data_IF_318092010225
#
_entry.id   IF_318092010225
#
_cell.length_a   1.000
_cell.length_b   1.000
_cell.length_c   1.000
_cell.angle_alpha   90.00
_cell.angle_beta   90.00
_cell.angle_gamma   90.00
#
_symmetry.space_group_name_H-M   'P 1'
#
loop_
_entity.id
_entity.type
_entity.pdbx_description
1 polymer ?
#
# COMPACT_ATOMS: atom_id res chain seq x y z
N UNK A 1 -22.12 -2.20 -23.27
CA UNK A 1 -22.55 -3.56 -22.60
C UNK A 1 -23.50 -4.34 -23.41
N UNK A 2 -23.90 -3.70 -24.44
CA UNK A 2 -25.34 -4.66 -24.82
C UNK A 2 -24.53 -5.40 -26.02
N UNK A 3 -23.21 -4.91 -26.83
CA UNK A 3 -22.63 -5.62 -27.48
C UNK A 3 -21.58 -6.45 -26.64
N UNK A 4 -21.40 -6.22 -25.55
CA UNK A 4 -20.23 -7.77 -24.81
C UNK A 4 -21.81 -9.05 -24.63
N UNK A 5 -22.83 -8.54 -24.07
CA UNK A 5 -24.11 -9.88 -23.90
C UNK A 5 -24.50 -9.80 -25.16
N UNK A 6 -24.37 -9.67 -26.60
CA UNK A 6 -24.19 -10.37 -27.63
C UNK A 6 -22.97 -11.71 -28.40
N UNK A 7 -22.22 -10.50 -27.64
CA UNK A 7 -20.77 -11.60 -27.83
C UNK A 7 -20.77 -13.01 -26.98
N UNK A 8 -21.28 -12.74 -25.54
CA UNK A 8 -21.69 -13.37 -24.30
C UNK A 8 -22.44 -14.73 -25.11
N UNK A 9 -23.47 -14.11 -25.12
CA UNK A 9 -24.87 -15.02 -25.84
C UNK A 9 -24.14 -16.05 -27.52
N UNK A 10 -23.46 -15.64 -28.12
CA UNK A 10 -22.94 -16.17 -29.25
C UNK A 10 -22.21 -17.60 -28.98
N UNK A 11 -21.97 -17.41 -27.91
CA UNK A 11 -20.99 -18.51 -27.05
C UNK A 11 -19.56 -18.81 -27.85
N UNK A 12 -18.84 -18.06 -28.85
CA UNK A 12 -17.90 -18.07 -29.45
C UNK A 12 -16.65 -18.49 -28.79
N UNK A 13 -15.96 -19.46 -29.45
CA UNK A 13 -14.76 -20.53 -28.75
C UNK A 13 -13.41 -19.90 -28.35
N UNK A 14 -13.08 -19.64 -27.34
CA UNK A 14 -11.54 -19.29 -27.76
C UNK A 14 -10.42 -20.02 -27.85
N UNK A 15 -9.93 -19.62 -28.76
CA UNK A 15 -8.40 -20.37 -29.38
C UNK A 15 -7.34 -19.70 -29.16
N UNK A 16 -6.37 -20.48 -28.55
CA UNK A 16 -5.02 -19.76 -28.44
C UNK A 16 -3.97 -20.63 -29.34
N UNK A 17 -2.84 -19.69 -29.93
CA UNK A 17 -1.81 -19.96 -30.49
C UNK A 17 -0.49 -19.15 -30.40
N UNK A 18 0.71 -20.14 -30.60
CA UNK A 18 1.78 -19.50 -29.70
C UNK A 18 2.70 -19.00 -31.16
N UNK A 19 2.30 -17.88 -31.38
CA UNK A 19 3.13 -17.23 -32.31
C UNK A 19 4.69 -16.85 -32.76
N UNK A 20 5.50 -17.19 -33.74
CA UNK A 20 6.95 -16.42 -33.87
C UNK A 20 7.07 -15.27 -33.69
N UNK A 21 8.15 -14.01 -33.07
CA UNK A 21 8.19 -12.37 -32.78
C UNK A 21 7.70 -12.02 -34.38
N UNK A 22 8.31 -12.42 -35.07
CA UNK A 22 8.64 -12.08 -36.39
C UNK A 22 7.02 -12.04 -37.22
N UNK A 23 6.46 -13.13 -36.77
CA UNK A 23 5.21 -13.03 -37.31
C UNK A 23 3.62 -11.55 -36.45
N UNK A 24 3.68 -11.93 -35.22
CA UNK A 24 3.19 -10.97 -34.48
C UNK A 24 3.81 -9.65 -34.75
N UNK A 25 5.08 -9.11 -34.86
CA UNK A 25 5.50 -7.85 -35.57
C UNK A 25 4.93 -7.42 -36.85
N UNK A 26 5.04 -8.37 -37.66
CA UNK A 26 4.44 -7.74 -39.06
C UNK A 26 2.99 -8.17 -39.07
N UNK A 27 2.14 -8.76 -38.34
CA UNK A 27 0.45 -8.77 -38.29
C UNK A 27 0.45 -7.29 -37.50
N UNK A 28 0.86 -6.75 -36.39
CA UNK A 28 0.94 -5.54 -35.76
C UNK A 28 1.20 -4.30 -36.57
N UNK A 29 2.62 -4.08 -37.72
CA UNK A 29 2.76 -3.59 -38.16
C UNK A 29 1.93 -2.84 -39.57
N UNK A 30 1.16 -4.20 -40.22
CA UNK A 30 -0.08 -4.42 -40.80
C UNK A 30 -1.01 -3.71 -40.60
N UNK A 31 -1.35 -3.92 -39.37
CA UNK A 31 -2.79 -3.28 -39.01
C UNK A 31 -2.41 -1.88 -38.56
N UNK A 32 -0.87 -1.11 -38.51
CA UNK A 32 -0.77 0.02 -37.58
C UNK A 32 -1.24 0.31 -36.22
N UNK A 33 -1.08 -0.97 -35.59
CA UNK A 33 -0.91 -0.78 -33.94
C UNK A 33 0.34 -0.42 -33.06
N UNK A 34 1.33 0.73 -33.22
CA UNK A 34 2.19 0.95 -32.46
C UNK A 34 2.55 0.91 -31.22
N UNK A 35 1.34 0.86 -30.26
CA UNK A 35 1.49 -0.03 -28.90
C UNK A 35 1.22 -1.37 -28.57
N UNK A 36 1.00 -2.12 -29.79
CA UNK A 36 1.52 -3.40 -29.37
C UNK A 36 2.85 -3.95 -30.27
N UNK A 37 3.16 -3.08 -31.08
CA UNK A 37 4.80 -3.45 -31.50
C UNK A 37 5.72 -2.95 -30.48
N UNK A 38 5.16 -1.45 -29.92
CA UNK A 38 6.49 -1.68 -28.06
C UNK A 38 5.71 -2.43 -27.15
N UNK A 39 5.10 -3.24 -26.88
CA UNK A 39 4.36 -4.07 -25.81
C UNK A 39 5.67 -5.27 -26.21
N UNK A 40 5.24 -5.56 -27.64
CA UNK A 40 6.11 -7.20 -28.29
C UNK A 40 7.78 -6.74 -28.07
N UNK A 41 8.14 -5.45 -27.77
CA UNK A 41 9.33 -5.21 -28.13
C UNK A 41 9.75 -5.63 -26.43
N UNK A 42 9.00 -5.41 -25.57
CA UNK A 42 9.43 -5.19 -24.20
C UNK A 42 9.37 -7.04 -23.57
N UNK A 43 8.66 -7.62 -24.61
CA UNK A 43 8.77 -9.12 -23.81
C UNK A 43 10.00 -9.65 -23.94
N UNK A 44 10.84 -10.31 -23.23
CA UNK A 44 12.13 -11.10 -22.85
C UNK A 44 12.14 -11.56 -24.95
N UNK A 45 12.77 -12.00 -25.19
CA UNK A 45 13.78 -13.09 -25.87
C UNK A 45 13.69 -14.43 -25.37
N UNK A 46 12.51 -15.36 -26.31
CA UNK A 46 12.42 -16.51 -25.84
C UNK A 46 11.04 -16.90 -25.15
N UNK A 47 10.06 -15.97 -24.74
CA UNK A 47 9.09 -15.66 -24.27
C UNK A 47 7.72 -16.37 -25.35
N UNK A 48 7.11 -17.00 -25.15
CA UNK A 48 6.00 -17.75 -26.21
C UNK A 48 5.01 -16.40 -26.34
N UNK A 49 4.96 -15.86 -27.04
CA UNK A 49 4.08 -14.97 -27.59
C UNK A 49 2.42 -15.67 -28.06
N UNK A 50 1.82 -15.29 -27.36
CA UNK A 50 0.14 -16.12 -26.94
C UNK A 50 -1.15 -15.44 -27.64
N UNK A 51 -1.11 -15.27 -28.91
CA UNK A 51 -2.73 -15.17 -29.29
C UNK A 51 -3.56 -15.19 -28.92
N UNK A 52 -4.47 -15.02 -28.78
CA UNK A 52 -6.33 -15.53 -28.23
C UNK A 52 -7.09 -14.97 -29.41
N UNK A 53 -8.06 -15.71 -30.06
CA UNK A 53 -9.28 -15.38 -30.45
C UNK A 53 -10.49 -15.83 -30.11
N UNK A 54 -11.49 -14.91 -30.47
CA UNK A 54 -12.77 -14.85 -30.20
C UNK A 54 -13.48 -14.90 -30.67
N UNK A 55 -14.15 -15.65 -32.01
CA UNK A 55 -14.83 -15.43 -33.15
C UNK A 55 -13.83 -15.09 -34.38
N UNK A 56 -14.00 -13.34 -34.82
CA UNK A 56 -12.96 -12.77 -35.83
C UNK A 56 -12.26 -11.59 -35.09
N UNK A 57 -11.98 -11.28 -33.96
CA UNK A 57 -11.27 -10.73 -33.15
C UNK A 57 -10.17 -11.33 -32.22
N UNK A 58 -9.02 -10.29 -32.35
CA UNK A 58 -8.05 -11.34 -31.84
C UNK A 58 -7.17 -10.30 -31.40
N UNK A 59 -6.37 -10.83 -30.05
CA UNK A 59 -5.25 -9.73 -29.31
C UNK A 59 -4.15 -10.99 -28.73
N UNK A 60 -2.91 -10.26 -28.30
CA UNK A 60 -2.05 -10.62 -27.80
C UNK A 60 -2.17 -10.29 -26.22
N UNK A 61 -1.99 -11.85 -25.58
CA UNK A 61 -2.46 -12.05 -23.72
C UNK A 61 -1.57 -12.73 -23.79
N UNK A 62 -1.05 -12.76 -22.01
CA UNK A 62 -0.56 -13.62 -21.09
C UNK A 62 -1.51 -15.23 -21.17
N UNK A 63 -3.03 -14.52 -20.80
CA UNK A 63 -3.94 -16.00 -20.58
C UNK A 63 -3.75 -16.33 -19.29
N UNK A 64 -4.66 -17.36 -18.67
CA UNK A 64 -5.46 -17.97 -19.38
C UNK A 64 -6.84 -17.40 -19.49
N UNK A 65 -7.29 -17.93 -20.31
CA UNK A 65 -8.39 -17.17 -21.14
C UNK A 65 -10.10 -18.49 -20.88
N UNK A 66 -11.09 -18.45 -20.63
CA UNK A 66 -12.45 -19.43 -20.90
C UNK A 66 -11.96 -19.86 -21.91
N UNK A 67 -12.84 -20.95 -22.02
CA UNK A 67 -12.86 -21.48 -23.20
C UNK A 67 -13.92 -21.29 -24.48
N UNK A 68 -15.07 -20.50 -24.08
CA UNK A 68 -15.69 -20.19 -24.39
C UNK A 68 -17.19 -18.43 -24.16
N UNK A 69 -17.09 -17.37 -24.83
CA UNK A 69 -17.33 -16.62 -24.31
C UNK A 69 -18.74 -16.58 -23.68
N UNK A 70 -19.53 -17.77 -23.50
CA UNK A 70 -20.76 -18.19 -22.76
C UNK A 70 -20.36 -18.42 -21.45
N UNK A 71 -19.58 -18.31 -20.41
CA UNK A 71 -18.84 -18.80 -19.69
C UNK A 71 -19.13 -17.47 -18.34
N UNK A 72 -19.16 -16.26 -19.11
CA UNK A 72 -19.30 -15.07 -18.45
C UNK A 72 -20.77 -15.03 -18.24
N UNK A 73 -21.31 -15.03 -17.06
CA UNK A 73 -22.65 -14.56 -16.92
C UNK A 73 -23.08 -13.16 -17.35
N UNK A 74 -24.31 -13.59 -18.60
CA UNK A 74 -24.75 -11.98 -18.96
C UNK A 74 -25.16 -11.09 -18.36
N UNK A 75 -25.57 -11.27 -16.93
CA UNK A 75 -26.04 -10.10 -16.25
C UNK A 75 -24.92 -10.11 -14.92
N UNK A 76 -23.66 -10.69 -15.07
CA UNK A 76 -22.97 -10.88 -14.00
C UNK A 76 -21.92 -10.16 -14.41
N UNK A 77 -21.99 -9.08 -15.00
CA UNK A 77 -20.57 -8.18 -14.85
C UNK A 77 -21.23 -6.77 -15.70
N UNK A 78 -20.42 -5.60 -14.83
CA UNK A 78 -20.78 -4.53 -15.25
C UNK A 78 -19.62 -3.30 -15.67
N UNK A 79 -19.67 -2.64 -16.73
CA UNK A 79 -19.25 -1.51 -16.80
C UNK A 79 -19.35 -0.31 -15.82
N UNK A 80 -17.62 -0.14 -15.55
CA UNK A 80 -18.26 1.33 -14.58
C UNK A 80 -18.24 2.06 -14.31
N UNK A 81 -16.37 2.83 -15.21
CA UNK A 81 -16.40 4.24 -15.32
C UNK A 81 -15.18 4.00 -16.31
N UNK A 82 -14.97 4.97 -17.49
CA UNK A 82 -13.88 5.44 -18.10
C UNK A 82 -12.67 6.52 -17.38
N UNK A 83 -11.65 6.19 -17.74
CA UNK A 83 -10.71 7.42 -16.68
C UNK A 83 -9.53 7.63 -18.38
N UNK A 84 -8.35 8.51 -18.18
CA UNK A 84 -7.55 8.52 -18.74
C UNK A 84 -6.44 7.73 -18.05
N UNK A 85 -5.60 7.20 -19.30
CA UNK A 85 -4.37 7.04 -18.67
C UNK A 85 -3.60 7.01 -19.54
N UNK A 86 -2.09 7.22 -19.04
CA UNK A 86 -1.12 7.39 -20.07
C UNK A 86 -0.55 6.50 -20.40
N UNK A 87 -0.03 6.37 -21.45
CA UNK A 87 0.51 4.72 -22.20
C UNK A 87 1.59 4.62 -20.61
N UNK A 88 1.93 3.61 -20.74
CA UNK A 88 2.78 2.76 -19.72
C UNK A 88 3.20 3.31 -18.13
N UNK A 89 2.57 4.09 -18.25
CA UNK A 89 2.61 5.07 -16.56
C UNK A 89 3.00 6.60 -16.65
N UNK A 90 3.29 6.59 -18.30
CA UNK A 90 4.42 7.50 -18.08
C UNK A 90 3.55 9.31 -18.37
N UNK A 91 3.57 10.37 -18.09
CA UNK A 91 2.87 11.70 -18.00
C UNK A 91 3.39 12.15 -19.59
N UNK A 92 4.06 12.00 -19.95
CA UNK A 92 5.24 12.67 -21.24
C UNK A 92 4.68 11.89 -22.43
N UNK A 93 3.77 10.72 -21.91
CA UNK A 93 3.10 9.71 -23.48
C UNK A 93 1.98 10.09 -23.76
N UNK A 94 0.99 9.77 -24.87
CA UNK A 94 0.27 9.46 -25.39
C UNK A 94 -0.67 9.05 -23.99
N UNK A 95 -1.70 9.89 -23.85
CA UNK A 95 -2.73 9.75 -22.82
C UNK A 95 -3.98 9.09 -23.74
N UNK A 96 -4.41 7.60 -23.26
CA UNK A 96 -5.10 6.35 -23.61
C UNK A 96 -6.64 6.43 -22.60
N UNK A 97 -7.82 5.90 -23.38
CA UNK A 97 -8.87 6.10 -22.43
C UNK A 97 -8.83 4.65 -21.85
N UNK A 98 -9.02 4.18 -20.40
CA UNK A 98 -9.44 2.98 -19.93
C UNK A 98 -10.41 3.19 -19.24
N UNK A 99 -10.85 1.56 -20.00
CA UNK A 99 -13.05 1.29 -19.70
C UNK A 99 -12.39 0.27 -18.50
N UNK A 100 -13.14 0.57 -17.65
CA UNK A 100 -13.09 -0.23 -16.42
C UNK A 100 -14.57 -0.84 -16.46
N UNK A 101 -14.31 -1.72 -15.80
CA UNK A 101 -15.40 -3.37 -15.13
C UNK A 101 -15.41 -4.47 -13.99
N UNK A 102 -16.64 -4.91 -13.66
CA UNK A 102 -15.87 -5.92 -13.18
C UNK A 102 -17.27 -7.15 -13.54
N UNK A 103 -16.90 -8.54 -13.12
CA UNK A 103 -17.45 -9.45 -13.92
C UNK A 103 -17.30 -10.54 -12.43
N UNK A 104 -18.38 -10.81 -12.11
CA UNK A 104 -18.60 -12.08 -11.18
C UNK A 104 -19.20 -13.22 -11.74
N UNK A 105 -19.50 -14.23 -10.90
CA UNK A 105 -19.88 -16.12 -11.27
C UNK A 105 -20.95 -15.69 -11.31
N UNK A 106 -22.03 -14.78 -10.83
CA UNK A 106 -23.83 -14.13 -11.07
C UNK A 106 -23.91 -13.10 -10.53
N UNK A 107 -25.34 -13.03 -11.33
CA UNK A 107 -25.90 -11.68 -10.74
C UNK A 107 -26.15 -10.65 -9.47
N UNK A 108 -25.91 -11.95 -8.52
CA UNK A 108 -25.85 -11.82 -7.18
C UNK A 108 -25.00 -11.27 -6.32
N UNK A 109 -24.11 -11.81 -6.60
CA UNK A 109 -22.64 -11.73 -6.80
C UNK A 109 -21.97 -10.01 -6.91
N UNK A 110 -22.51 -9.48 -8.29
CA UNK A 110 -22.23 -8.60 -9.26
C UNK A 110 -22.79 -7.66 -8.13
N UNK A 111 -24.52 -7.62 -7.74
CA UNK A 111 -25.88 -6.91 -6.72
C UNK A 111 -24.45 -5.99 -6.11
N UNK A 112 -24.16 -8.18 -4.88
CA UNK A 112 -23.57 -7.32 -3.77
C UNK A 112 -22.46 -6.24 -3.58
N UNK A 113 -21.63 -6.80 -4.66
CA UNK A 113 -20.38 -6.07 -4.81
C UNK A 113 -20.75 -4.65 -5.44
N UNK A 114 -21.53 -3.92 -6.56
CA UNK A 114 -22.06 -2.56 -6.35
C UNK A 114 -22.98 -2.13 -5.04
N UNK A 115 -23.36 -2.77 -4.62
CA UNK A 115 -23.96 -2.20 -3.45
C UNK A 115 -22.84 -1.72 -2.15
N UNK A 116 -21.93 -2.62 -1.96
CA UNK A 116 -20.39 -2.17 -1.10
C UNK A 116 -19.81 -1.23 -1.99
N UNK A 117 -19.94 -1.15 -3.26
CA UNK A 117 -19.22 -0.04 -4.15
C UNK A 117 -20.12 1.91 -3.62
N UNK A 118 -21.39 0.96 -3.42
CA UNK A 118 -22.41 2.75 -2.98
C UNK A 118 -22.29 2.78 -1.69
N UNK A 119 -22.04 2.00 -0.99
CA UNK A 119 -22.35 2.40 0.56
C UNK A 119 -20.42 2.47 0.91
N UNK A 120 -19.64 2.07 0.13
CA UNK A 120 -18.07 2.85 0.46
C UNK A 120 -18.40 4.05 0.04
N UNK A 121 -19.08 4.80 -1.38
CA UNK A 121 -18.82 6.17 -1.59
C UNK A 121 -19.58 6.65 -0.91
N UNK A 122 -21.03 6.70 -0.29
CA UNK A 122 -21.09 7.37 1.01
C UNK A 122 -20.48 7.42 2.42
N UNK A 123 -19.55 6.82 2.76
CA UNK A 123 -19.00 6.31 3.67
C UNK A 123 -16.97 7.19 3.17
N UNK A 124 -16.86 7.70 2.21
CA UNK A 124 -16.24 7.68 1.64
C UNK A 124 -15.27 9.32 2.21
N UNK A 125 -14.29 9.34 3.35
CA UNK A 125 -13.71 10.05 4.00
C UNK A 125 -13.26 11.79 3.19
N UNK A 126 -12.84 11.72 2.36
CA UNK A 126 -12.88 12.66 1.40
C UNK A 126 -14.15 13.80 1.40
N UNK A 127 -15.19 13.22 1.09
CA UNK A 127 -16.99 13.63 1.33
C UNK A 127 -17.08 14.03 2.26
N UNK A 128 -17.01 13.23 3.77
CA UNK A 128 -17.74 13.17 4.52
C UNK A 128 -16.82 14.45 5.27
N UNK A 129 -15.09 14.36 5.66
CA UNK A 129 -13.98 15.36 5.69
C UNK A 129 -14.49 16.68 5.54
N UNK A 130 -15.53 16.86 4.68
CA UNK A 130 -15.65 18.05 3.44
C UNK A 130 -16.99 18.78 3.94
N UNK A 131 -17.89 17.43 4.52
CA UNK A 131 -19.03 18.26 4.54
C UNK A 131 -19.98 18.14 6.05
N UNK A 132 -18.73 17.80 6.49
CA UNK A 132 -18.49 17.71 8.50
C UNK A 132 -17.54 18.73 8.81
N UNK A 133 -16.84 19.36 8.29
CA UNK A 133 -15.83 20.44 8.49
C UNK A 133 -14.75 19.83 9.29
N UNK A 134 -14.30 18.90 8.63
CA UNK A 134 -13.03 18.15 9.57
C UNK A 134 -11.80 18.19 9.11
N UNK A 135 -11.37 18.69 8.26
CA UNK A 135 -10.28 18.86 7.40
C UNK A 135 -10.10 19.17 5.78
N UNK A 136 -9.09 19.93 5.58
CA UNK A 136 -8.45 20.26 4.21
C UNK A 136 -7.14 20.04 3.99
N UNK A 137 -6.81 20.18 2.66
CA UNK A 137 -5.53 19.70 1.96
C UNK A 137 -5.34 20.76 0.40
N UNK A 138 -3.78 21.35 0.64
CA UNK A 138 -4.09 22.65 -0.04
C UNK A 138 -3.25 23.08 -0.47
N UNK A 139 -2.72 23.49 -1.92
CA UNK A 139 -1.38 23.85 -2.73
C UNK A 139 -0.23 23.81 -1.88
N UNK A 140 -0.01 25.00 -0.81
CA UNK A 140 0.52 25.29 0.29
C UNK A 140 1.24 24.11 0.81
N UNK A 141 0.71 23.01 1.16
CA UNK A 141 1.11 21.87 2.10
C UNK A 141 0.46 20.51 1.27
N UNK A 142 1.22 20.08 0.22
CA UNK A 142 0.15 18.88 -0.20
C UNK A 142 1.17 17.76 0.27
N UNK A 143 -0.36 17.04 0.36
CA UNK A 143 -0.26 15.63 1.06
C UNK A 143 -0.17 15.99 2.10
N UNK A 144 -0.42 17.29 3.19
CA UNK A 144 -0.72 17.44 4.87
C UNK A 144 -1.90 18.08 4.87
N UNK A 145 -1.99 17.29 5.89
CA UNK A 145 -3.91 18.13 6.32
C UNK A 145 -3.51 19.00 7.50
N UNK A 146 -4.88 19.96 7.14
CA UNK A 146 -5.03 20.89 7.99
C UNK A 146 -6.43 20.80 8.87
N UNK A 147 -5.94 20.42 9.94
CA UNK A 147 -7.28 20.06 10.90
C UNK A 147 -7.94 20.62 11.81
N UNK A 148 -9.93 20.99 10.83
CA UNK A 148 -10.90 22.30 11.55
C UNK A 148 -10.87 21.23 13.10
N UNK A 149 -11.57 22.13 14.00
CA UNK A 149 -12.09 22.36 15.19
C UNK A 149 -13.38 20.79 15.43
N UNK A 150 -13.62 20.22 14.17
CA UNK A 150 -14.53 19.42 14.65
C UNK A 150 -13.61 18.29 14.04
N UNK A 151 -12.85 18.13 13.41
CA UNK A 151 -11.76 17.17 12.61
C UNK A 151 -10.74 16.96 13.62
N UNK A 152 -10.10 17.88 14.47
CA UNK A 152 -9.44 18.30 15.48
C UNK A 152 -9.89 17.16 16.80
N UNK A 153 -11.17 17.23 16.71
CA UNK A 153 -11.77 16.68 18.09
C UNK A 153 -12.01 15.37 18.10
N UNK A 154 -12.33 14.93 17.08
CA UNK A 154 -12.52 13.64 16.69
C UNK A 154 -11.25 12.77 16.61
N UNK A 155 -10.06 13.49 16.24
CA UNK A 155 -8.43 13.16 16.36
C UNK A 155 -8.40 12.98 17.39
N UNK A 156 -8.67 13.89 18.51
CA UNK A 156 -8.24 13.63 19.63
C UNK A 156 -8.66 12.96 20.48
N UNK A 157 -9.98 12.55 20.53
CA UNK A 157 -10.90 11.17 20.84
C UNK A 157 -9.80 10.15 20.51
N UNK A 158 -9.75 9.78 19.24
CA UNK A 158 -8.95 8.47 19.11
C UNK A 158 -7.25 8.17 19.62
N UNK A 159 -6.96 9.23 19.58
CA UNK A 159 -5.45 9.48 19.99
C UNK A 159 -6.01 9.01 21.27
N UNK A 160 -6.83 9.98 22.67
CA UNK A 160 -6.48 9.29 23.73
C UNK A 160 -7.26 7.87 24.17
N UNK A 161 -7.97 7.43 23.22
CA UNK A 161 -8.79 5.89 23.39
C UNK A 161 -7.17 5.33 22.90
N UNK A 162 -6.61 5.67 22.23
CA UNK A 162 -5.25 4.92 21.56
C UNK A 162 -4.02 4.62 22.90
N UNK A 163 -3.97 5.97 23.71
CA UNK A 163 -3.47 6.34 24.88
C UNK A 163 -4.01 5.35 25.96
N UNK A 164 -5.13 5.35 25.97
CA UNK A 164 -5.35 4.46 27.19
C UNK A 164 -5.61 2.56 27.06
N UNK A 165 -5.48 2.46 25.70
CA UNK A 165 -5.97 1.36 25.03
C UNK A 165 -4.05 1.12 25.67
N UNK A 166 -2.68 1.51 24.93
CA UNK A 166 -1.53 1.49 24.80
C UNK A 166 -1.10 1.57 26.44
N UNK A 167 -1.51 2.44 26.87
CA UNK A 167 -0.75 2.48 28.80
C UNK A 167 -1.47 0.48 29.63
N UNK A 168 -2.68 0.53 28.98
CA UNK A 168 -3.12 -0.60 29.64
C UNK A 168 -2.85 -1.78 29.43
N UNK A 169 -2.05 -1.50 28.10
CA UNK A 169 -1.09 -2.68 28.04
C UNK A 169 0.34 -3.11 28.15
N UNK A 170 0.60 -2.30 29.05
CA UNK A 170 1.96 -1.75 29.41
C UNK A 170 3.06 -1.42 28.70
N UNK A 171 2.54 -0.30 27.79
CA UNK A 171 3.39 0.48 26.83
C UNK A 171 3.68 2.06 27.70
N UNK A 172 5.05 2.29 27.77
CA UNK A 172 5.49 3.46 27.82
C UNK A 172 5.32 4.59 26.66
N UNK A 173 5.01 6.22 26.97
CA UNK A 173 4.59 6.51 26.14
C UNK A 173 5.84 7.25 25.99
N UNK A 174 6.50 8.02 25.09
CA UNK A 174 8.10 8.56 24.68
C UNK A 174 7.79 9.36 23.60
N UNK A 175 8.94 10.42 23.78
CA UNK A 175 8.28 11.86 22.49
C UNK A 175 9.70 11.70 21.81
N UNK A 176 10.20 11.80 20.84
CA UNK A 176 11.57 11.66 19.60
C UNK A 176 11.36 13.24 18.76
N UNK A 177 13.03 13.52 18.65
CA UNK A 177 12.49 14.82 17.39
C UNK A 177 12.05 14.40 16.40
N UNK A 178 11.79 15.38 15.31
CA UNK A 178 10.83 15.48 14.47
C UNK A 178 12.39 15.41 13.02
N UNK A 179 13.38 16.73 13.87
CA UNK A 179 14.11 16.89 12.70
C UNK A 179 15.44 16.47 13.20
N UNK A 180 15.87 15.36 12.12
CA UNK A 180 17.31 14.44 12.88
C UNK A 180 18.57 14.43 11.72
N UNK A 181 19.61 14.45 12.43
CA UNK A 181 20.65 14.46 11.93
C UNK A 181 20.94 13.55 10.71
N UNK A 182 21.64 13.75 9.43
CA UNK A 182 21.82 12.45 8.78
C UNK A 182 22.71 11.05 9.16
N UNK A 183 23.25 11.40 9.69
CA UNK A 183 24.40 10.12 10.48
C UNK A 183 23.39 8.85 11.18
N UNK A 184 21.94 9.32 11.42
CA UNK A 184 21.26 8.71 12.85
C UNK A 184 20.63 7.87 11.04
N UNK A 185 20.26 8.32 9.70
CA UNK A 185 19.53 7.82 8.99
C UNK A 185 20.98 6.92 8.41
N UNK A 186 22.04 7.09 7.84
CA UNK A 186 22.96 6.31 7.51
C UNK A 186 23.12 5.49 8.36
N UNK A 187 23.40 5.16 9.50
CA UNK A 187 23.66 4.16 10.31
C UNK A 187 22.62 3.00 10.35
N UNK A 188 20.92 3.27 10.42
CA UNK A 188 20.10 3.03 10.57
C UNK A 188 19.86 2.10 8.98
N UNK A 189 20.54 2.51 7.75
CA UNK A 189 20.57 2.46 6.72
C UNK A 189 19.27 3.01 5.56
N UNK A 190 18.11 3.74 6.42
CA UNK A 190 17.30 4.65 5.86
C UNK A 190 17.51 4.99 5.09
N UNK A 191 19.19 5.88 4.58
CA UNK A 191 19.72 7.55 4.18
C UNK A 191 19.56 6.16 2.54
N UNK A 192 19.84 4.99 2.45
CA UNK A 192 20.33 4.81 1.39
C UNK A 192 18.67 4.02 0.78
N UNK A 193 18.30 3.61 1.30
CA UNK A 193 17.11 2.81 0.86
C UNK A 193 15.73 3.87 0.95
N UNK A 194 15.84 5.13 1.07
CA UNK A 194 14.77 6.09 1.80
C UNK A 194 14.59 7.56 1.38
N UNK A 195 15.99 7.45 0.86
CA UNK A 195 16.56 9.37 0.60
C UNK A 195 15.35 9.96 -0.58
N UNK A 196 14.92 9.38 -1.15
CA UNK A 196 14.02 9.93 -2.02
C UNK A 196 12.48 10.14 -1.81
N UNK A 197 12.32 9.56 -0.44
CA UNK A 197 11.37 9.69 0.29
C UNK A 197 11.19 10.59 1.78
N UNK A 198 12.33 10.96 1.67
CA UNK A 198 12.51 12.28 2.80
C UNK A 198 12.38 13.38 2.90
N UNK A 199 11.90 14.14 3.55
CA UNK A 199 11.91 15.59 3.15
C UNK A 199 13.52 16.06 4.10
N UNK A 200 14.48 16.37 3.15
CA UNK A 200 16.03 17.25 3.40
C UNK A 200 15.84 18.53 3.96
N UNK A 201 16.53 18.73 5.02
CA UNK A 201 16.33 20.50 5.57
C UNK A 201 18.22 20.64 5.51
N UNK A 202 18.67 21.24 4.46
CA UNK A 202 20.25 21.63 4.84
C UNK A 202 20.29 22.81 5.92
N UNK A 203 20.81 23.02 6.65
CA UNK A 203 21.07 24.35 7.54
C UNK A 203 22.67 24.79 7.34
N UNK A 204 22.90 26.34 7.35
CA UNK A 204 23.88 27.01 7.37
C UNK A 204 24.30 27.18 8.74
N UNK A 205 25.09 26.69 9.45
CA UNK A 205 25.53 27.21 10.34
C UNK A 205 26.45 28.30 11.05
N UNK A 206 26.67 28.99 9.45
CA UNK A 206 27.70 30.27 9.73
C UNK A 206 29.33 30.28 9.60
N UNK A 207 30.00 29.92 8.98
CA UNK A 207 31.01 29.67 8.97
C UNK A 207 31.70 27.81 9.17
N UNK A 208 30.38 27.17 8.97
CA UNK A 208 31.19 25.96 8.74
C UNK A 208 31.41 25.80 7.32
N UNK A 209 32.66 24.94 6.84
CA UNK A 209 33.33 24.50 5.85
C UNK A 209 31.70 23.62 4.41
N UNK A 210 31.01 23.00 5.48
CA UNK A 210 29.99 21.98 4.67
C UNK A 210 28.64 22.88 5.29
N UNK A 211 27.15 22.45 4.97
CA UNK A 211 25.90 22.60 5.52
C UNK A 211 25.94 21.44 6.22
N UNK A 212 24.96 21.58 7.61
CA UNK A 212 24.31 20.45 8.48
C UNK A 212 23.27 20.05 7.74
N UNK A 213 22.86 18.86 7.34
CA UNK A 213 22.25 17.85 6.37
C UNK A 213 21.35 16.91 7.71
N UNK A 214 19.97 17.41 7.79
CA UNK A 214 19.36 16.54 8.59
C UNK A 214 17.79 16.53 7.69
N UNK A 215 17.04 15.37 8.10
CA UNK A 215 16.10 15.05 7.71
C UNK A 215 15.16 15.23 8.73
N UNK A 216 13.34 15.83 8.08
CA UNK A 216 12.40 14.83 8.66
C UNK A 216 12.04 13.34 9.04
N UNK A 217 12.04 13.23 10.09
CA UNK A 217 11.68 11.63 10.24
C UNK A 217 10.48 10.71 9.58
N UNK A 218 11.36 9.97 8.52
CA UNK A 218 10.08 9.31 7.99
C UNK A 218 9.44 7.76 8.87
N UNK A 219 10.40 7.34 9.73
CA UNK A 219 9.79 6.55 10.73
C UNK A 219 10.85 6.82 12.25
N UNK A 220 9.85 6.40 13.09
CA UNK A 220 10.22 6.81 14.93
C UNK A 220 11.43 5.29 15.13
N UNK A 221 11.41 4.48 14.11
CA UNK A 221 12.33 3.02 14.56
C UNK A 221 13.77 3.44 14.96
N UNK A 222 14.43 4.12 14.63
CA UNK A 222 15.78 4.38 15.28
C UNK A 222 15.88 5.70 16.20
N UNK A 223 14.80 6.80 16.23
CA UNK A 223 14.74 7.47 17.37
C UNK A 223 14.59 6.34 18.44
N UNK A 224 13.62 5.53 18.53
CA UNK A 224 13.54 5.05 19.98
C UNK A 224 14.63 4.09 19.97
N UNK A 225 15.58 3.35 19.01
CA UNK A 225 16.64 2.74 19.72
C UNK A 225 17.58 3.54 20.50
N UNK A 226 17.69 4.94 20.13
CA UNK A 226 18.39 5.91 20.72
C UNK A 226 17.69 5.78 21.87
N UNK A 227 16.70 5.81 22.70
CA UNK A 227 15.91 6.41 23.87
C UNK A 227 15.99 4.82 24.65
N UNK A 228 16.00 3.46 23.98
CA UNK A 228 16.42 2.16 24.54
C UNK A 228 17.75 2.32 25.04
N UNK A 229 18.98 2.56 23.86
CA UNK A 229 20.47 2.89 24.45
C UNK A 229 20.65 3.55 25.33
N UNK A 230 20.08 4.61 25.84
CA UNK A 230 20.01 5.27 27.17
C UNK A 230 20.57 4.72 28.66
N UNK A 231 21.26 4.64 28.87
CA UNK A 231 21.69 4.13 30.40
C UNK A 231 21.87 2.58 30.63
N UNK A 232 22.20 2.26 31.34
CA UNK A 232 22.22 0.78 31.66
C UNK A 232 21.02 0.10 31.66
N UNK A 233 20.82 -1.06 30.77
CA UNK A 233 19.96 -2.04 30.93
C UNK A 233 20.12 -3.39 31.24
N UNK A 234 19.02 -3.86 31.99
CA UNK A 234 19.39 -5.44 32.29
C UNK A 234 18.38 -6.43 31.81
N UNK A 235 18.26 -7.57 31.29
CA UNK A 235 17.69 -8.56 30.64
C UNK A 235 16.63 -8.22 31.72
N UNK A 236 15.85 -8.54 32.64
CA UNK A 236 15.39 -8.30 34.08
C UNK A 236 14.37 -6.99 33.38
N UNK A 237 14.09 -6.28 32.49
CA UNK A 237 13.88 -4.88 32.51
C UNK A 237 13.18 -5.18 31.37
N UNK A 238 13.60 -6.27 30.59
CA UNK A 238 12.90 -6.55 29.28
C UNK A 238 11.61 -7.85 29.45
N UNK A 239 10.00 -8.05 28.71
CA UNK A 239 9.99 -7.05 27.44
C UNK A 239 9.63 -5.42 27.49
N UNK A 240 10.14 -4.28 27.22
CA UNK A 240 10.11 -3.38 27.26
C UNK A 240 9.41 -2.44 25.76
N UNK A 241 8.59 -2.00 26.06
CA UNK A 241 7.41 -1.49 25.23
C UNK A 241 7.56 0.04 25.26
N UNK A 242 7.75 0.59 24.22
CA UNK A 242 8.14 2.00 23.97
C UNK A 242 6.70 2.87 22.91
N UNK A 243 5.78 2.93 23.20
CA UNK A 243 5.17 4.10 22.19
C UNK A 243 4.93 5.27 21.79
N UNK A 244 4.77 5.69 20.76
CA UNK A 244 4.59 7.16 20.44
C UNK A 244 3.69 7.70 19.55
N UNK A 245 3.37 8.84 20.12
CA UNK A 245 2.07 9.42 18.84
C UNK A 245 3.21 10.42 17.88
N UNK A 246 3.91 9.71 16.78
CA UNK A 246 5.20 9.91 16.06
C UNK A 246 4.49 10.80 14.66
N UNK A 247 4.93 12.07 14.51
CA UNK A 247 4.70 12.83 13.59
C UNK A 247 5.71 12.31 12.76
N UNK A 248 5.54 12.02 11.29
CA UNK A 248 6.53 11.19 10.68
C UNK A 248 6.14 12.11 8.85
N UNK A 249 7.23 12.01 8.46
CA UNK A 249 6.83 12.97 7.06
C UNK A 249 7.62 11.91 6.28
N UNK A 250 6.72 11.79 4.66
CA UNK A 250 7.46 10.98 3.62
C UNK A 250 6.98 11.55 2.40
N UNK A 251 8.14 12.22 1.51
CA UNK A 251 7.37 12.49 0.32
C UNK A 251 7.12 11.19 -1.14
N UNK A 252 5.91 11.88 -0.55
CA UNK A 252 4.97 10.58 -1.50
C UNK A 252 4.73 11.20 -3.05
N UNK A 253 4.86 10.31 -3.65
CA UNK A 253 4.57 11.11 -5.44
C UNK A 253 3.16 11.76 -5.27
N UNK A 254 3.14 12.67 -6.64
CA UNK A 254 1.62 13.71 -6.20
C UNK A 254 0.66 12.74 -6.73
N UNK A 255 0.96 11.74 -7.89
CA UNK A 255 -0.20 10.66 -8.10
C UNK A 255 -0.26 9.98 -7.20
N UNK A 256 0.62 9.79 -6.61
CA UNK A 256 -0.26 8.12 -5.26
C UNK A 256 -0.86 8.85 -4.47
N UNK A 257 -0.81 9.84 -3.87
CA UNK A 257 -1.68 10.87 -2.52
C UNK A 257 -3.08 10.51 -3.08
N UNK A 258 -3.66 10.06 -1.93
CA UNK A 258 -4.78 10.04 -1.52
C UNK A 258 -5.96 10.35 -0.01
N UNK A 259 -6.12 11.69 -0.45
CA UNK A 259 -7.22 11.93 1.03
C UNK A 259 -6.49 11.55 2.42
N UNK A 260 -6.80 11.10 3.45
CA UNK A 260 -6.31 10.72 4.36
C UNK A 260 -5.81 9.54 4.58
N UNK A 261 -5.66 8.62 3.22
CA UNK A 261 -4.76 7.20 3.44
C UNK A 261 -3.68 7.07 2.65
N UNK A 262 -3.06 8.70 2.25
CA UNK A 262 -1.90 8.24 1.81
C UNK A 262 -1.34 9.89 1.50
N UNK A 263 -0.80 10.53 2.71
CA UNK A 263 -0.13 11.55 2.83
C UNK A 263 1.23 11.80 2.84
N UNK A 264 1.57 13.01 3.11
CA UNK A 264 3.10 13.04 3.13
C UNK A 264 3.68 13.64 4.62
N UNK A 265 2.51 13.88 5.76
CA UNK A 265 2.72 14.28 6.87
C UNK A 265 1.59 13.81 7.25
N UNK A 266 1.62 12.98 8.48
CA UNK A 266 1.14 11.96 9.20
C UNK A 266 1.38 11.59 10.55
N UNK A 267 0.55 11.28 11.42
CA UNK A 267 0.97 10.47 12.63
C UNK A 267 0.60 9.51 13.29
N UNK A 268 1.31 8.61 13.69
CA UNK A 268 1.64 7.22 14.13
C UNK A 268 1.30 7.06 15.33
N UNK A 269 0.04 6.05 15.71
CA UNK A 269 0.92 5.75 17.28
C UNK A 269 1.36 4.09 17.39
N UNK A 270 3.04 4.54 16.78
CA UNK A 270 3.37 3.37 16.44
C UNK A 270 4.36 3.32 18.35
N UNK A 271 4.86 1.76 17.98
CA UNK A 271 5.67 1.55 19.26
C UNK A 271 6.71 0.03 18.72
N UNK A 272 7.79 0.29 19.18
CA UNK A 272 8.83 -0.52 19.30
C UNK A 272 8.76 -1.63 20.33
N UNK A 273 8.66 -2.76 20.83
CA UNK A 273 9.34 -3.99 21.90
C UNK A 273 10.50 -4.52 21.60
N UNK A 274 11.28 -3.99 22.80
CA UNK A 274 12.77 -4.79 23.15
C UNK A 274 12.66 -5.70 23.79
N UNK A 275 12.63 -7.08 23.18
CA UNK A 275 12.58 -7.90 24.01
C UNK A 275 13.62 -9.58 23.49
N UNK A 276 14.01 -10.41 24.52
CA UNK A 276 14.37 -11.42 24.06
C UNK A 276 14.06 -12.05 23.03
N UNK A 277 14.92 -13.34 22.45
CA UNK A 277 14.11 -14.03 21.78
C UNK A 277 12.99 -15.08 22.05
N UNK A 278 13.42 -15.22 23.25
CA UNK A 278 11.83 -16.53 23.84
C UNK A 278 11.12 -15.87 24.52
N UNK A 279 11.05 -14.20 23.84
CA UNK A 279 10.16 -13.13 24.89
C UNK A 279 8.83 -12.98 23.09
N UNK A 280 9.58 -13.00 22.00
CA UNK A 280 8.75 -12.65 20.65
C UNK A 280 7.49 -13.01 20.43
N UNK A 281 7.57 -14.66 20.53
CA UNK A 281 6.05 -15.40 20.36
C UNK A 281 4.78 -14.85 21.51
N UNK A 282 5.58 -14.93 22.97
CA UNK A 282 4.14 -14.19 23.35
C UNK A 282 3.83 -12.63 23.67
N UNK A 283 5.09 -11.71 22.80
CA UNK A 283 4.82 -10.26 22.51
C UNK A 283 4.34 -10.15 21.50
N UNK A 284 4.86 -11.33 20.17
CA UNK A 284 3.18 -11.15 19.19
C UNK A 284 2.15 -11.57 19.28
N UNK A 285 1.57 -12.21 20.28
CA UNK A 285 0.41 -12.84 20.68
C UNK A 285 -0.53 -11.48 21.29
N UNK A 286 0.44 -11.33 22.32
CA UNK A 286 -0.50 -9.52 23.11
C UNK A 286 -0.71 -8.58 22.48
N UNK A 287 0.43 -8.73 20.88
CA UNK A 287 0.21 -7.34 20.31
C UNK A 287 -1.01 -7.94 19.48
N UNK A 288 -1.43 -8.52 18.82
CA UNK A 288 -2.23 -9.40 17.80
C UNK A 288 -3.54 -9.73 18.80
N UNK A 289 -3.84 -9.34 20.06
CA UNK A 289 -4.99 -9.49 20.88
C UNK A 289 -5.21 -8.31 21.30
N UNK A 290 -4.41 -7.07 21.69
CA UNK A 290 -4.66 -5.96 21.61
C UNK A 290 -5.22 -5.24 20.76
N UNK A 291 -4.50 -5.23 19.12
CA UNK A 291 -5.15 -4.90 17.95
C UNK A 291 -6.56 -5.59 17.54
N UNK A 292 -6.61 -6.76 17.76
CA UNK A 292 -8.06 -7.21 17.45
C UNK A 292 -9.12 -6.57 18.35
N UNK A 293 -9.00 -6.49 19.65
CA UNK A 293 -9.84 -5.85 20.71
C UNK A 293 -10.20 -4.24 20.36
N UNK A 294 -8.92 -3.82 19.85
CA UNK A 294 -9.19 -2.18 18.96
C UNK A 294 -9.92 -2.20 17.81
N UNK A 295 -9.56 -3.18 17.09
CA UNK A 295 -11.02 -2.67 15.99
C UNK A 295 -11.76 -3.27 16.04
N UNK A 296 -12.41 -4.61 16.82
CA UNK A 296 -13.69 -4.45 17.36
C UNK A 296 -14.46 -3.42 17.92
N UNK A 297 -13.63 -3.01 19.05
CA UNK A 297 -14.32 -1.05 19.50
C UNK A 297 -14.54 -0.77 18.51
N UNK A 298 -13.77 -0.83 17.34
CA UNK A 298 -13.80 0.67 16.12
C UNK A 298 -15.22 0.09 15.42
N UNK A 299 -15.65 -1.00 15.11
CA UNK A 299 -16.63 -2.13 14.81
C UNK A 299 -16.30 -2.53 12.96
N UNK A 300 -15.39 -3.07 13.68
CA UNK A 300 -14.44 -3.81 12.21
C UNK A 300 -15.15 -5.47 12.70
N UNK A 301 -15.84 -6.03 12.31
CA UNK A 301 -16.36 -7.20 12.62
C UNK A 301 -15.40 -8.09 11.37
N UNK A 302 -14.55 -8.13 10.62
CA UNK A 302 -13.62 -8.97 9.87
C UNK A 302 -12.41 -8.02 9.47
N UNK A 303 -11.21 -8.60 10.03
CA UNK A 303 -10.00 -8.22 9.25
C UNK A 303 -9.15 -9.33 9.14
N UNK A 304 -8.12 -9.22 8.00
CA UNK A 304 -7.48 -9.98 7.60
C UNK A 304 -5.78 -9.58 8.03
N UNK A 305 -5.13 -10.71 8.62
CA UNK A 305 -3.71 -10.65 9.25
C UNK A 305 -2.94 -11.20 8.09
N UNK A 306 -2.20 -10.65 7.57
CA UNK A 306 -1.06 -11.03 6.56
C UNK A 306 0.32 -10.79 6.99
N UNK A 307 1.04 -11.76 6.96
CA UNK A 307 2.46 -12.17 7.33
C UNK A 307 3.50 -11.33 5.77
N UNK A 308 4.05 -10.02 6.11
CA UNK A 308 5.34 -10.00 4.69
C UNK A 308 6.20 -10.60 5.44
N UNK A 309 6.74 -11.16 4.24
CA UNK A 309 8.31 -11.87 3.91
C UNK A 309 9.11 -11.22 3.59
N UNK A 310 10.37 -11.68 3.86
CA UNK A 310 11.37 -11.16 3.61
C UNK A 310 11.84 -10.78 1.80
N UNK A 311 11.99 -9.69 1.81
CA UNK A 311 12.39 -9.05 0.47
C UNK A 311 13.69 -9.50 0.12
N UNK A 312 14.14 -9.41 -1.15
CA UNK A 312 15.31 -9.75 -1.84
C UNK A 312 16.61 -9.86 -1.62
N UNK A 313 16.41 -7.79 -1.26
CA UNK A 313 17.47 -6.66 -0.94
C UNK A 313 16.75 -6.84 0.68
N UNK A 314 17.53 -7.29 1.22
CA UNK A 314 17.73 -7.04 3.09
C UNK A 314 18.91 -6.87 4.12
N UNK A 315 18.66 -6.90 5.29
CA UNK A 315 19.92 -6.22 5.95
C UNK A 315 19.64 -7.85 6.91
N UNK A 316 20.82 -8.52 7.11
CA UNK A 316 20.65 -9.60 7.80
C UNK A 316 20.74 -10.69 7.79
N UNK A 317 21.06 -11.99 8.41
CA UNK A 317 21.52 -13.18 7.46
C UNK A 317 20.06 -13.93 7.47
N UNK A 318 19.95 -14.76 6.66
CA UNK A 318 19.38 -16.08 6.75
C UNK A 318 18.43 -16.69 7.69
N UNK A 319 19.27 -16.88 8.83
CA UNK A 319 19.27 -17.45 9.79
C UNK A 319 18.40 -16.33 11.10
N UNK A 320 18.18 -15.13 10.98
CA UNK A 320 17.68 -14.30 11.54
C UNK A 320 16.48 -14.18 11.10
N UNK A 321 15.93 -14.16 9.47
CA UNK A 321 15.84 -14.03 9.04
C UNK A 321 14.28 -14.82 9.47
N UNK A 322 14.75 -16.14 9.08
CA UNK A 322 14.03 -17.53 8.95
C UNK A 322 13.52 -17.70 10.98
N UNK A 323 14.03 -17.48 11.65
CA UNK A 323 13.63 -17.23 13.05
C UNK A 323 12.47 -16.34 13.72
N UNK A 324 12.40 -15.18 12.55
CA UNK A 324 11.63 -13.82 12.85
C UNK A 324 10.39 -14.65 12.14
N UNK A 325 10.76 -15.20 11.00
CA UNK A 325 9.16 -14.90 9.94
C UNK A 325 8.70 -16.48 10.65
N UNK A 326 9.11 -17.56 11.46
CA UNK A 326 8.71 -18.54 12.09
C UNK A 326 7.71 -18.42 13.42
N UNK A 327 8.74 -17.05 14.03
CA UNK A 327 8.03 -16.31 15.25
C UNK A 327 6.70 -15.86 14.55
N UNK A 328 6.81 -14.86 14.09
CA UNK A 328 5.28 -14.48 13.39
C UNK A 328 4.84 -15.35 12.94
N UNK A 329 4.54 -16.63 12.11
CA UNK A 329 3.63 -17.21 11.27
C UNK A 329 3.18 -18.32 12.91
N UNK A 330 4.01 -18.56 13.58
CA UNK A 330 3.60 -19.71 14.54
C UNK A 330 2.16 -19.22 15.12
N UNK A 331 2.53 -17.39 15.69
CA UNK A 331 1.46 -16.70 16.35
C UNK A 331 -0.04 -16.57 15.15
N UNK A 332 0.21 -16.69 13.73
CA UNK A 332 -1.13 -16.32 12.75
C UNK A 332 -1.71 -17.47 12.72
N UNK A 333 -1.09 -18.80 13.24
CA UNK A 333 -2.25 -20.05 12.89
C UNK A 333 -3.00 -19.81 14.20
N UNK A 334 -2.55 -19.54 15.53
CA UNK A 334 -3.14 -19.25 16.63
C UNK A 334 -4.67 -18.20 16.63
N UNK A 335 -4.56 -16.92 16.02
CA UNK A 335 -5.66 -16.32 15.36
C UNK A 335 -7.07 -16.39 14.41
N UNK A 336 -6.34 -17.24 13.51
CA UNK A 336 -7.52 -17.90 12.55
C UNK A 336 -8.71 -18.80 12.92
#
# INVERSE_FOLDING_TARGET
>A
EAKMKQIINAREPVRTEVWPREKAVEYYRGRQEPFKLELIDRIPEGEDLRMYWHGHWQDLCRGPHLQHTGQVPADGFKLTHVAGAYWLGDASRPMLQRIYGVAFRNRDDLKAHLTMLEEAAKRDHRKLGREMELFHIQEEAPGMVFWHPNGWTIYRALEDYMRGRLRSAGYKEIKTPQVVDRLLWEKSGHWEAYRENMFIVEVDEGGAREKRINALKPMNCPCHVQIFNQGLKSYRDLPLRLAEFGSCHRYESSGSMHGLMRVRGFTQDDAHIFCTESQIEAECAAFIALLSSVYKDLGFERFDIKLSTRPDIRVGSDEVWDQAEAALEGDRKSVV
#
